data_IF_170105559854
#
_entry.id   IF_170105559854
#
_cell.length_a   1.000
_cell.length_b   1.000
_cell.length_c   1.000
_cell.angle_alpha   90.00
_cell.angle_beta   90.00
_cell.angle_gamma   90.00
#
_symmetry.space_group_name_H-M   'P 1'
#
loop_
_entity.id
_entity.type
_entity.pdbx_description
1 polymer ?
#
# COMPACT_ATOMS: atom_id res chain seq x y z
N UNK A 1 -8.44 21.50 -3.69
CA UNK A 1 -7.79 21.33 -5.18
C UNK A 1 -7.74 19.73 -5.08
N UNK A 2 -7.99 19.43 -6.91
CA UNK A 2 -8.09 17.78 -6.46
C UNK A 2 -6.47 16.80 -6.95
N UNK A 3 -6.23 15.88 -6.83
CA UNK A 3 -4.88 15.24 -7.48
C UNK A 3 -5.03 15.29 -9.07
N UNK A 4 -3.48 15.42 -9.52
CA UNK A 4 -3.58 16.33 -10.59
C UNK A 4 -3.71 14.91 -11.72
N UNK A 5 -4.73 15.19 -12.76
CA UNK A 5 -5.18 14.09 -13.44
C UNK A 5 -4.79 14.94 -14.69
N UNK A 6 -3.50 14.65 -15.75
CA UNK A 6 -3.25 15.32 -17.01
C UNK A 6 -3.92 14.62 -18.24
N UNK A 7 -4.59 13.51 -18.20
CA UNK A 7 -5.42 12.57 -18.82
C UNK A 7 -7.08 12.63 -19.05
N UNK A 8 -7.86 12.25 -19.81
CA UNK A 8 -8.98 12.29 -19.59
C UNK A 8 -9.43 10.68 -20.21
N UNK A 9 -9.71 9.88 -19.98
CA UNK A 9 -10.52 8.37 -20.73
C UNK A 9 -12.08 8.75 -21.01
N UNK A 10 -12.47 8.71 -21.79
CA UNK A 10 -13.96 8.56 -22.48
C UNK A 10 -14.38 7.16 -22.02
N UNK A 11 -15.54 7.14 -20.80
CA UNK A 11 -16.11 6.46 -20.44
C UNK A 11 -17.34 6.01 -22.15
N UNK A 12 -16.90 5.00 -22.53
CA UNK A 12 -18.01 4.46 -24.14
C UNK A 12 -19.36 4.43 -23.10
N UNK A 13 -20.04 5.13 -22.84
CA UNK A 13 -21.69 4.32 -22.26
C UNK A 13 -22.47 4.35 -23.22
N UNK A 14 -22.16 5.10 -24.63
CA UNK A 14 -22.87 4.88 -25.99
C UNK A 14 -22.91 3.80 -26.98
N UNK A 15 -21.12 3.30 -26.62
CA UNK A 15 -21.23 1.93 -26.95
C UNK A 15 -21.50 0.85 -26.11
N UNK A 16 -21.87 0.76 -24.80
CA UNK A 16 -21.88 -0.04 -23.90
C UNK A 16 -24.03 -0.31 -24.02
N UNK A 17 -23.92 1.15 -24.15
CA UNK A 17 -25.79 0.85 -24.52
C UNK A 17 -26.41 0.20 -25.62
N UNK A 18 -25.03 0.36 -26.90
CA UNK A 18 -25.62 -0.52 -27.75
C UNK A 18 -24.90 -1.33 -28.23
N UNK A 19 -23.48 -2.13 -27.62
CA UNK A 19 -23.59 -3.33 -27.79
C UNK A 19 -23.26 -4.18 -26.63
N UNK A 20 -23.90 -4.06 -25.06
CA UNK A 20 -23.42 -4.42 -24.46
C UNK A 20 -22.59 -4.25 -23.42
N UNK A 21 -22.30 -4.80 -22.21
CA UNK A 21 -21.65 -4.43 -21.16
C UNK A 21 -20.13 -5.13 -20.79
N UNK A 22 -20.19 -6.61 -21.81
CA UNK A 22 -19.06 -7.67 -21.62
C UNK A 22 -17.66 -7.24 -23.39
N UNK A 23 -18.41 -6.11 -23.98
CA UNK A 23 -17.57 -6.21 -25.44
C UNK A 23 -16.23 -5.73 -25.02
N UNK A 24 -15.60 -5.59 -26.50
CA UNK A 24 -14.15 -5.07 -26.33
C UNK A 24 -13.78 -3.49 -25.72
N UNK A 25 -15.05 -2.42 -25.53
CA UNK A 25 -14.61 -1.06 -24.72
C UNK A 25 -14.59 -1.20 -23.42
N UNK A 26 -15.18 -2.52 -22.62
CA UNK A 26 -15.29 -3.27 -21.16
C UNK A 26 -13.44 -3.52 -20.65
N UNK A 27 -12.72 -4.64 -21.92
CA UNK A 27 -11.60 -4.73 -21.62
C UNK A 27 -10.34 -3.15 -22.21
N UNK A 28 -10.85 -2.67 -23.38
CA UNK A 28 -10.18 -2.02 -23.41
C UNK A 28 -9.72 -0.67 -22.48
N UNK A 29 -11.18 -0.41 -21.68
CA UNK A 29 -11.57 0.63 -20.22
C UNK A 29 -9.81 -0.03 -19.29
N UNK A 30 -10.66 -0.94 -19.43
CA UNK A 30 -9.49 -1.58 -17.97
C UNK A 30 -7.99 -1.97 -18.36
N UNK A 31 -7.83 -1.92 -19.29
CA UNK A 31 -6.47 -2.35 -20.01
C UNK A 31 -6.06 -0.51 -19.60
N UNK A 32 -6.45 0.27 -20.70
CA UNK A 32 -5.78 1.49 -20.21
C UNK A 32 -6.01 1.83 -18.98
N UNK A 33 -6.79 1.87 -18.16
CA UNK A 33 -6.89 2.84 -16.77
C UNK A 33 -5.91 1.73 -15.84
N UNK A 34 -5.58 0.54 -15.96
CA UNK A 34 -4.32 -0.47 -15.35
C UNK A 34 -2.76 0.33 -15.99
N UNK A 35 -2.86 0.70 -17.40
CA UNK A 35 -1.61 1.24 -17.91
C UNK A 35 -0.90 2.18 -17.10
N UNK A 36 -1.99 3.08 -17.70
CA UNK A 36 -2.08 4.83 -17.04
C UNK A 36 -1.54 4.82 -15.30
N UNK A 37 -2.64 3.97 -14.99
CA UNK A 37 -1.82 3.73 -13.38
C UNK A 37 -0.37 3.46 -13.28
N UNK A 38 -0.52 2.04 -13.60
CA UNK A 38 1.23 1.59 -13.74
C UNK A 38 2.00 2.55 -14.40
N UNK A 39 2.09 2.96 -15.65
CA UNK A 39 2.62 4.62 -16.15
C UNK A 39 3.04 5.29 -14.76
N UNK A 40 2.07 5.43 -13.97
CA UNK A 40 1.90 6.34 -12.82
C UNK A 40 1.39 8.23 -13.74
N UNK A 41 0.29 7.97 -14.30
CA UNK A 41 -0.19 9.13 -15.33
C UNK A 41 -1.51 9.48 -14.46
N UNK A 42 -2.08 10.19 -13.82
CA UNK A 42 -3.04 10.75 -13.11
C UNK A 42 -4.02 10.88 -14.35
N UNK A 43 -5.16 9.67 -14.69
CA UNK A 43 -6.59 10.30 -15.25
C UNK A 43 -7.90 10.44 -14.47
N UNK A 44 -8.96 10.12 -15.06
CA UNK A 44 -10.18 10.33 -14.49
C UNK A 44 -11.20 9.80 -16.03
N UNK A 45 -11.92 9.54 -15.84
CA UNK A 45 -13.30 8.62 -16.46
C UNK A 45 -13.82 9.93 -16.74
N UNK A 46 -14.33 10.49 -17.85
CA UNK A 46 -14.97 11.37 -18.54
C UNK A 46 -16.24 10.38 -19.14
N UNK A 47 -17.15 11.75 -19.23
CA UNK A 47 -18.52 11.13 -20.29
C UNK A 47 -18.67 12.26 -21.49
N UNK A 48 -19.39 11.92 -22.66
CA UNK A 48 -19.84 13.17 -23.57
C UNK A 48 -20.52 13.95 -23.17
N UNK A 49 -21.62 14.29 -21.90
CA UNK A 49 -21.65 14.98 -21.35
C UNK A 49 -20.39 16.24 -20.84
N UNK A 50 -19.81 15.77 -20.42
CA UNK A 50 -18.14 16.25 -19.73
C UNK A 50 -17.52 16.79 -20.64
N UNK A 51 -17.18 15.97 -21.75
CA UNK A 51 -16.84 16.85 -23.32
C UNK A 51 -17.14 17.81 -23.96
N UNK A 52 -18.69 17.82 -23.83
CA UNK A 52 -19.31 19.18 -24.35
C UNK A 52 -19.77 20.57 -23.33
N UNK A 53 -19.77 20.36 -22.43
CA UNK A 53 -19.49 21.08 -21.28
C UNK A 53 -18.23 21.86 -21.15
N UNK A 54 -16.98 21.35 -21.39
CA UNK A 54 -15.71 21.93 -21.45
C UNK A 54 -15.68 23.28 -21.82
N UNK A 55 -14.18 23.96 -21.31
CA UNK A 55 -14.01 25.43 -21.83
C UNK A 55 -12.29 24.43 -22.48
N UNK A 56 -11.83 25.08 -23.81
CA UNK A 56 -11.13 23.99 -24.57
C UNK A 56 -10.42 25.76 -24.61
N UNK A 57 -8.86 25.26 -24.10
CA UNK A 57 -7.94 26.14 -23.99
C UNK A 57 -6.67 25.74 -24.95
N UNK A 58 -5.64 26.32 -25.49
CA UNK A 58 -4.78 26.01 -25.68
C UNK A 58 -4.01 25.00 -25.48
N UNK A 59 -3.53 23.87 -26.10
CA UNK A 59 -3.18 22.61 -25.69
C UNK A 59 -4.21 21.47 -24.38
N UNK A 60 -4.97 22.16 -24.24
CA UNK A 60 -5.99 21.32 -23.18
C UNK A 60 -7.03 21.73 -22.82
N UNK A 61 -7.98 20.66 -22.39
CA UNK A 61 -9.95 20.94 -21.76
C UNK A 61 -9.42 21.07 -20.64
N UNK A 62 -10.65 21.74 -20.45
CA UNK A 62 -10.95 22.17 -19.09
C UNK A 62 -12.55 21.34 -18.37
N UNK A 63 -12.45 20.89 -17.12
CA UNK A 63 -13.94 20.38 -16.99
C UNK A 63 -13.82 20.84 -15.03
N UNK A 64 -14.73 21.88 -14.55
CA UNK A 64 -14.16 22.64 -13.60
C UNK A 64 -12.91 22.57 -13.52
N UNK A 65 -12.52 22.37 -12.25
CA UNK A 65 -11.20 22.67 -11.63
C UNK A 65 -9.96 21.65 -12.12
N UNK A 66 -10.17 21.15 -13.48
CA UNK A 66 -8.98 19.97 -13.75
C UNK A 66 -8.99 20.39 -15.33
N UNK A 67 -7.70 20.06 -15.77
CA UNK A 67 -6.81 20.46 -17.04
C UNK A 67 -6.61 18.97 -17.67
N UNK A 68 -7.15 18.44 -18.86
CA UNK A 68 -6.57 17.31 -19.33
C UNK A 68 -6.22 17.95 -20.54
N UNK A 69 -4.30 17.61 -21.11
CA UNK A 69 -4.07 17.68 -22.20
C UNK A 69 -3.81 16.49 -22.86
N UNK A 70 -4.57 15.47 -22.97
CA UNK A 70 -4.89 13.87 -23.36
C UNK A 70 -6.43 13.82 -23.66
N UNK A 71 -6.86 13.19 -24.10
CA UNK A 71 -7.93 12.38 -24.13
C UNK A 71 -8.10 11.07 -24.91
N UNK A 72 -8.52 9.87 -24.44
CA UNK A 72 -8.16 8.85 -24.67
C UNK A 72 -9.43 8.23 -25.00
N UNK A 73 -10.00 7.31 -26.09
CA UNK A 73 -11.16 7.00 -26.27
C UNK A 73 -11.07 4.72 -26.40
N UNK A 74 -11.04 4.27 -25.46
CA UNK A 74 -10.92 2.97 -25.52
C UNK A 74 -12.07 2.23 -26.67
N UNK A 75 -11.65 1.77 -27.26
CA UNK A 75 -12.86 0.74 -28.31
C UNK A 75 -14.25 1.27 -28.39
N UNK A 76 -14.26 2.87 -28.83
CA UNK A 76 -15.47 3.56 -28.79
C UNK A 76 -16.48 3.74 -30.21
N UNK A 77 -17.18 2.61 -30.56
CA UNK A 77 -17.82 2.36 -31.66
C UNK A 77 -19.59 3.46 -31.64
N UNK A 78 -19.80 4.04 -30.38
CA UNK A 78 -20.79 4.32 -31.10
C UNK A 78 -20.68 6.02 -29.97
N UNK A 79 -21.04 6.76 -30.29
CA UNK A 79 -21.20 8.47 -30.16
C UNK A 79 -22.84 8.82 -30.05
N UNK A 80 -22.72 9.72 -29.01
CA UNK A 80 -24.11 10.35 -29.30
C UNK A 80 -24.44 11.22 -30.17
N UNK A 81 -23.78 11.68 -31.19
CA UNK A 81 -24.59 12.49 -32.45
C UNK A 81 -23.00 13.34 -33.09
N UNK A 82 -23.15 13.52 -34.19
CA UNK A 82 -22.19 14.23 -34.88
C UNK A 82 -21.54 15.65 -34.00
N UNK A 83 -22.81 15.80 -33.05
CA UNK A 83 -21.94 16.68 -32.23
C UNK A 83 -21.14 16.77 -31.54
N UNK A 84 -20.70 15.56 -30.40
CA UNK A 84 -19.55 14.78 -30.54
C UNK A 84 -18.17 14.96 -31.09
N UNK A 85 -18.93 14.35 -32.14
CA UNK A 85 -17.40 13.95 -33.15
C UNK A 85 -16.66 15.89 -33.25
N UNK A 86 -17.72 16.22 -34.04
CA UNK A 86 -17.46 18.02 -33.89
C UNK A 86 -16.38 18.15 -32.87
N UNK A 87 -17.00 17.94 -31.45
CA UNK A 87 -16.24 18.21 -30.29
C UNK A 87 -15.00 17.90 -30.29
N UNK A 88 -14.35 16.57 -30.59
CA UNK A 88 -13.16 15.99 -30.53
C UNK A 88 -12.47 16.65 -31.62
N UNK A 89 -12.92 17.43 -32.57
CA UNK A 89 -12.48 17.47 -33.82
C UNK A 89 -11.98 18.94 -33.48
N UNK A 90 -12.39 19.73 -32.33
CA UNK A 90 -12.36 20.94 -31.79
C UNK A 90 -10.94 20.84 -30.55
N UNK A 91 -11.24 19.76 -30.26
CA UNK A 91 -9.83 19.35 -29.06
C UNK A 91 -8.51 19.42 -29.82
N UNK A 92 -8.50 18.59 -30.89
CA UNK A 92 -7.36 18.10 -32.01
C UNK A 92 -7.03 19.42 -32.79
N UNK A 93 -7.95 20.32 -32.66
CA UNK A 93 -7.51 21.38 -33.77
C UNK A 93 -6.63 22.60 -32.34
N UNK A 94 -7.33 22.49 -31.08
CA UNK A 94 -6.96 23.04 -29.88
C UNK A 94 -5.60 22.49 -29.10
N UNK A 95 -4.90 21.54 -30.24
CA UNK A 95 -3.73 20.79 -30.00
C UNK A 95 -4.04 19.74 -28.42
N UNK A 96 -4.77 19.24 -27.97
CA UNK A 96 -5.25 18.26 -26.84
C UNK A 96 -5.03 16.70 -27.57
N UNK A 97 -4.11 16.18 -27.20
CA UNK A 97 -3.84 14.97 -27.89
C UNK A 97 -5.13 13.91 -27.42
N UNK A 98 -5.62 13.32 -29.29
CA UNK A 98 -6.59 12.56 -29.05
C UNK A 98 -6.09 11.47 -29.38
N UNK A 99 -5.94 9.94 -28.29
CA UNK A 99 -5.71 8.95 -28.79
C UNK A 99 -6.90 7.95 -28.48
N UNK A 100 -6.66 6.88 -29.81
CA UNK A 100 -7.75 5.73 -29.70
C UNK A 100 -7.22 4.82 -29.67
N UNK A 101 -7.60 3.40 -29.50
CA UNK A 101 -7.62 2.06 -29.74
C UNK A 101 -8.76 1.07 -29.97
N UNK A 102 -8.21 -0.19 -30.61
CA UNK A 102 -9.28 -0.83 -30.78
C UNK A 102 -10.35 -0.40 -32.16
N UNK A 103 -12.05 -0.80 -31.83
CA UNK A 103 -12.86 -0.60 -32.70
C UNK A 103 -12.84 1.27 -32.87
N UNK A 104 -13.24 2.23 -33.65
CA UNK A 104 -13.67 3.25 -33.50
C UNK A 104 -14.97 3.71 -34.04
N UNK A 105 -15.83 5.03 -33.78
CA UNK A 105 -17.11 5.24 -34.23
C UNK A 105 -17.14 5.07 -35.86
N UNK A 106 -18.09 3.89 -35.44
CA UNK A 106 -19.17 3.66 -36.88
C UNK A 106 -20.44 3.91 -36.58
N UNK A 107 -21.17 4.14 -35.66
CA UNK A 107 -22.47 4.84 -35.07
C UNK A 107 -23.15 5.67 -34.23
N UNK A 108 -23.81 6.61 -34.83
CA UNK A 108 -24.47 7.66 -34.28
C UNK A 108 -25.76 7.05 -32.85
N UNK A 109 -26.07 7.27 -31.67
CA UNK A 109 -27.07 6.92 -31.32
C UNK A 109 -28.55 8.05 -31.53
N UNK A 110 -27.91 9.08 -32.46
CA UNK A 110 -29.14 10.27 -32.71
C UNK A 110 -28.35 11.08 -33.78
N UNK A 111 -29.13 10.89 -34.67
CA UNK A 111 -29.43 11.74 -36.13
C UNK A 111 -29.11 10.87 -37.08
N UNK A 112 -28.39 11.62 -38.14
CA UNK A 112 -27.99 11.03 -39.41
C UNK A 112 -26.68 10.16 -39.23
N UNK A 113 -27.08 8.56 -39.78
CA UNK A 113 -25.68 7.72 -39.57
C UNK A 113 -24.24 7.95 -40.50
N UNK A 114 -24.07 8.88 -40.21
CA UNK A 114 -22.95 9.83 -40.78
C UNK A 114 -21.49 9.42 -40.10
N UNK A 115 -21.57 8.96 -38.90
CA UNK A 115 -20.43 8.29 -38.00
C UNK A 115 -19.23 7.89 -38.55
N UNK A 116 -19.32 6.94 -39.44
CA UNK A 116 -18.05 6.24 -40.23
C UNK A 116 -17.12 7.09 -41.23
N UNK A 117 -18.23 7.63 -41.92
CA UNK A 117 -17.38 8.93 -42.98
C UNK A 117 -16.49 10.26 -42.20
N UNK A 118 -18.05 10.64 -41.24
CA UNK A 118 -17.07 11.60 -40.44
C UNK A 118 -15.73 11.49 -39.22
N UNK A 119 -15.94 9.67 -38.96
CA UNK A 119 -15.14 9.82 -38.40
C UNK A 119 -13.39 9.50 -39.05
N UNK A 120 -13.43 9.30 -40.45
CA UNK A 120 -12.74 9.19 -41.43
C UNK A 120 -11.89 10.03 -41.99
N UNK A 121 -12.75 11.59 -41.72
CA UNK A 121 -12.52 13.13 -41.88
C UNK A 121 -11.16 12.89 -40.43
N UNK A 122 -11.73 12.98 -39.47
CA UNK A 122 -10.95 13.05 -38.37
C UNK A 122 -9.97 12.10 -37.87
N UNK A 123 -9.97 10.73 -38.18
CA UNK A 123 -9.08 10.00 -38.20
C UNK A 123 -7.71 10.32 -38.23
N UNK A 124 -6.98 10.98 -39.67
CA UNK A 124 -5.83 11.75 -39.27
C UNK A 124 -5.17 12.93 -38.42
N UNK A 125 -6.35 13.07 -37.73
CA UNK A 125 -5.41 14.62 -36.53
C UNK A 125 -5.60 13.82 -35.09
N UNK A 126 -5.72 12.16 -35.34
CA UNK A 126 -5.65 11.69 -33.86
C UNK A 126 -4.77 10.40 -33.72
N UNK A 127 -4.12 10.71 -32.57
CA UNK A 127 -3.19 9.26 -32.43
C UNK A 127 -3.43 7.95 -32.33
N UNK A 128 -4.09 6.64 -33.68
CA UNK A 128 -4.41 5.39 -33.54
C UNK A 128 -3.14 4.21 -32.56
N UNK A 129 -4.03 3.66 -32.06
CA UNK A 129 -3.22 2.56 -31.41
C UNK A 129 -3.97 1.54 -31.81
N UNK A 130 -3.41 0.14 -32.08
CA UNK A 130 -4.09 -1.24 -31.82
C UNK A 130 -4.44 -1.34 -30.56
N UNK A 131 -3.29 -1.16 -29.66
CA UNK A 131 -4.01 -1.44 -27.94
C UNK A 131 -3.03 -0.35 -27.71
N UNK A 132 -3.18 -0.36 -25.89
CA UNK A 132 -2.79 0.08 -25.26
C UNK A 132 -0.95 0.80 -25.41
N UNK A 133 -0.57 1.34 -25.50
CA UNK A 133 0.33 1.61 -25.72
C UNK A 133 1.19 1.58 -24.73
N UNK A 134 2.87 1.71 -25.15
CA UNK A 134 3.87 1.56 -24.12
C UNK A 134 4.16 2.54 -22.81
N UNK A 135 4.75 2.33 -21.87
CA UNK A 135 4.66 2.84 -21.03
C UNK A 135 5.45 4.80 -21.28
N UNK A 136 6.56 4.55 -21.95
CA UNK A 136 7.15 5.44 -22.50
C UNK A 136 5.97 6.80 -23.32
N UNK A 137 5.37 6.32 -23.82
CA UNK A 137 4.13 7.25 -24.31
C UNK A 137 3.29 7.48 -23.58
N UNK A 138 2.86 6.91 -22.80
CA UNK A 138 1.81 6.87 -21.23
C UNK A 138 2.53 8.37 -20.79
N UNK A 139 3.64 8.12 -20.37
CA UNK A 139 4.36 8.95 -19.43
C UNK A 139 4.61 10.39 -20.21
N UNK A 140 4.35 10.36 -21.29
CA UNK A 140 4.66 11.54 -22.23
C UNK A 140 3.71 12.29 -22.20
N UNK A 141 2.24 12.07 -21.88
CA UNK A 141 1.15 12.61 -21.89
C UNK A 141 0.82 13.57 -20.50
N UNK A 142 1.73 13.21 -19.46
CA UNK A 142 1.55 14.28 -17.95
C UNK A 142 2.39 15.12 -18.64
N UNK A 143 1.81 16.21 -17.42
CA UNK A 143 2.69 17.40 -17.48
C UNK A 143 4.41 17.41 -17.43
N UNK A 144 4.84 17.68 -17.83
CA UNK A 144 6.90 17.84 -17.65
C UNK A 144 6.85 18.47 -16.44
N UNK A 145 7.16 17.93 -15.03
CA UNK A 145 7.15 18.94 -13.91
C UNK A 145 8.49 19.53 -13.51
N UNK A 146 8.61 20.49 -13.22
CA UNK A 146 9.56 21.17 -13.11
C UNK A 146 11.24 20.60 -12.68
N UNK A 147 12.26 20.82 -12.94
CA UNK A 147 13.07 20.43 -12.32
C UNK A 147 13.48 20.69 -10.39
N UNK A 148 12.70 21.73 -10.05
CA UNK A 148 12.48 22.15 -9.20
C UNK A 148 11.89 21.63 -7.82
N UNK A 149 10.60 20.73 -8.71
CA UNK A 149 9.39 20.36 -7.60
C UNK A 149 9.65 18.73 -6.81
N UNK A 150 9.90 18.83 -5.48
CA UNK A 150 9.23 17.83 -4.83
C UNK A 150 8.92 16.84 -6.02
N UNK A 151 9.32 15.27 -5.54
CA UNK A 151 8.58 14.24 -6.47
C UNK A 151 8.91 12.72 -6.28
N UNK A 152 8.32 11.92 -5.65
CA UNK A 152 8.73 10.12 -5.74
C UNK A 152 8.72 9.84 -7.03
N UNK A 153 10.14 9.00 -7.02
CA UNK A 153 10.37 8.10 -7.97
C UNK A 153 10.47 6.41 -7.04
N UNK A 154 9.76 6.00 -7.97
CA UNK A 154 9.81 4.21 -7.59
C UNK A 154 10.81 3.69 -7.83
N UNK A 155 12.01 3.06 -7.54
CA UNK A 155 13.07 2.16 -8.08
C UNK A 155 12.66 1.06 -8.83
N UNK A 156 13.10 0.20 -9.78
CA UNK A 156 12.79 -0.02 -10.86
C UNK A 156 12.79 -2.10 -9.51
N UNK A 157 11.10 -2.44 -9.88
CA UNK A 157 11.15 -3.62 -9.47
C UNK A 157 10.60 -3.45 -7.73
N UNK A 158 10.34 -2.19 -7.04
CA UNK A 158 9.52 -1.94 -6.11
C UNK A 158 8.00 -2.02 -6.59
N UNK A 159 7.46 -2.44 -5.93
CA UNK A 159 5.59 -2.71 -5.56
C UNK A 159 5.28 -1.30 -5.56
N UNK A 160 5.43 -0.76 -5.18
CA UNK A 160 5.00 0.81 -4.25
C UNK A 160 4.37 1.22 -5.11
N UNK A 161 3.17 2.06 -4.75
CA UNK A 161 2.12 2.83 -6.33
C UNK A 161 1.81 4.59 -5.15
N UNK A 162 1.84 5.54 -5.61
CA UNK A 162 1.65 6.47 -4.94
C UNK A 162 0.75 7.50 -5.82
N UNK A 163 0.12 8.50 -5.11
CA UNK A 163 -0.52 9.39 -5.62
C UNK A 163 -0.20 11.08 -4.85
N UNK A 164 0.10 11.93 -5.63
CA UNK A 164 0.57 13.35 -4.82
C UNK A 164 0.59 14.43 -6.37
N UNK A 165 0.58 15.72 -5.20
CA UNK A 165 0.81 16.98 -6.02
C UNK A 165 1.06 18.27 -5.52
N UNK A 166 0.66 19.36 -5.49
CA UNK A 166 1.05 20.81 -5.01
C UNK A 166 -0.59 20.52 -3.94
N UNK A 167 -0.03 21.30 -2.55
CA UNK A 167 -1.21 21.22 -1.67
C UNK A 167 -1.57 22.96 -1.93
N UNK A 168 -2.62 23.15 -1.37
CA UNK A 168 -3.21 24.48 -1.44
C UNK A 168 -2.53 25.43 -0.33
N UNK A 169 -2.22 24.93 0.46
CA UNK A 169 -1.47 25.87 1.36
C UNK A 169 -0.02 26.14 1.12
N UNK A 170 0.51 25.99 0.09
CA UNK A 170 2.01 26.18 -0.34
C UNK A 170 2.87 24.73 0.30
N UNK A 171 3.39 23.90 -0.86
CA UNK A 171 4.10 22.49 -0.56
C UNK A 171 3.54 21.60 -1.33
N UNK A 172 3.48 20.44 -1.32
CA UNK A 172 3.12 19.14 -2.02
C UNK A 172 2.70 17.94 -1.15
N UNK A 173 1.77 17.19 -1.45
CA UNK A 173 0.94 16.05 -0.55
C UNK A 173 1.55 14.81 -1.36
N UNK A 174 1.33 14.06 -1.10
CA UNK A 174 1.80 12.63 -1.66
C UNK A 174 1.41 11.61 -0.66
N UNK A 175 0.75 10.36 -1.44
CA UNK A 175 -0.16 8.79 -0.15
C UNK A 175 0.88 7.74 -1.21
N UNK A 176 1.52 6.88 0.02
CA UNK A 176 2.27 6.40 -1.13
C UNK A 176 1.66 4.47 -0.27
N UNK A 177 1.36 3.81 -1.05
CA UNK A 177 0.84 2.58 -0.35
C UNK A 177 1.72 1.26 -1.76
N UNK A 178 1.67 0.18 -0.92
CA UNK A 178 1.67 -0.93 -1.10
C UNK A 178 0.98 -2.40 -0.71
N UNK A 179 0.87 -3.12 -1.39
CA UNK A 179 0.38 -4.47 -0.92
C UNK A 179 1.83 -5.17 -0.46
N UNK A 180 3.08 -5.49 -0.90
CA UNK A 180 4.20 -5.98 -0.50
C UNK A 180 5.29 -5.25 -0.03
N UNK A 181 6.13 -5.56 0.93
CA UNK A 181 7.23 -4.57 0.94
C UNK A 181 7.96 -3.82 -0.31
N UNK A 182 7.99 -2.12 0.14
CA UNK A 182 8.72 -1.88 -0.83
C UNK A 182 9.40 -0.32 -0.91
N UNK A 183 9.90 -0.01 -1.87
CA UNK A 183 10.56 1.27 -1.52
C UNK A 183 10.57 2.36 -1.87
N UNK A 184 10.45 3.97 -1.69
CA UNK A 184 10.10 4.88 -3.02
C UNK A 184 10.89 6.32 -2.27
N UNK A 185 11.24 6.76 -3.12
CA UNK A 185 12.66 7.73 -3.34
C UNK A 185 12.01 9.16 -3.32
N UNK A 186 11.82 10.06 -2.46
CA UNK A 186 11.19 11.43 -2.61
C UNK A 186 12.59 12.68 -2.81
N UNK A 187 12.27 12.81 -4.01
CA UNK A 187 13.16 13.90 -4.52
C UNK A 187 12.91 15.13 -3.91
N UNK A 188 14.11 15.87 -3.50
CA UNK A 188 13.86 17.20 -2.48
C UNK A 188 14.99 18.32 -3.24
N UNK A 189 14.43 18.52 -4.73
CA UNK A 189 15.05 20.02 -5.56
C UNK A 189 15.02 21.34 -4.70
N UNK A 190 16.39 21.62 -4.54
CA UNK A 190 16.64 23.12 -3.93
C UNK A 190 16.32 23.57 -2.50
N UNK A 191 16.77 22.83 -1.58
CA UNK A 191 16.06 22.98 -0.49
C UNK A 191 16.20 24.18 -0.10
N UNK A 192 15.91 24.50 1.44
CA UNK A 192 15.39 23.44 2.43
C UNK A 192 13.84 22.89 2.08
N UNK A 193 13.49 21.60 2.62
CA UNK A 193 12.33 20.87 2.78
C UNK A 193 12.20 20.27 3.85
N UNK A 194 10.92 20.71 4.51
CA UNK A 194 10.34 20.24 5.13
C UNK A 194 9.58 19.09 5.44
N UNK A 195 9.54 18.33 6.16
CA UNK A 195 8.88 16.31 5.40
C UNK A 195 7.89 16.62 6.91
N UNK A 196 6.77 16.11 6.57
CA UNK A 196 5.53 16.00 7.60
C UNK A 196 5.04 14.66 7.16
N UNK A 197 4.96 13.59 8.18
CA UNK A 197 4.73 12.29 8.17
C UNK A 197 3.07 12.43 8.90
N UNK A 198 2.21 11.60 8.31
CA UNK A 198 0.92 12.06 8.85
C UNK A 198 0.11 10.23 9.22
N UNK A 199 0.21 9.88 10.41
CA UNK A 199 -0.89 8.58 10.31
C UNK A 199 -2.16 8.63 9.65
N UNK A 200 -2.19 8.11 9.13
CA UNK A 200 -4.27 7.94 9.07
C UNK A 200 -4.64 7.63 9.72
N UNK A 201 -4.20 6.72 10.53
CA UNK A 201 -5.29 5.74 11.91
C UNK A 201 -5.88 7.03 13.06
N UNK A 202 -4.93 8.02 13.19
CA UNK A 202 -5.31 9.06 14.34
C UNK A 202 -5.07 10.04 14.51
N UNK A 203 -4.43 10.60 13.15
CA UNK A 203 -4.12 11.97 12.39
C UNK A 203 -2.77 12.73 13.30
N UNK A 204 -2.25 11.55 13.75
CA UNK A 204 -0.83 11.74 14.50
C UNK A 204 0.31 12.59 13.31
N UNK A 205 0.44 13.72 13.81
CA UNK A 205 1.95 14.50 12.77
C UNK A 205 3.21 13.93 13.24
N UNK A 206 4.40 13.72 12.54
CA UNK A 206 5.54 13.38 12.76
C UNK A 206 6.13 14.10 11.80
N UNK A 207 7.62 14.79 12.07
CA UNK A 207 8.43 15.43 11.04
C UNK A 207 9.58 14.27 11.11
N UNK A 208 10.16 14.45 9.49
CA UNK A 208 10.44 13.30 9.27
C UNK A 208 12.20 14.61 9.01
N UNK A 209 13.27 14.01 9.18
CA UNK A 209 14.10 14.61 9.14
C UNK A 209 14.72 13.60 7.67
N UNK A 210 15.24 14.55 6.25
CA UNK A 210 16.05 14.16 5.67
C UNK A 210 17.67 14.11 5.00
N UNK A 211 18.09 13.12 5.44
CA UNK A 211 19.61 12.92 5.85
C UNK A 211 20.33 12.65 4.36
N UNK A 212 19.70 12.63 3.41
CA UNK A 212 20.43 12.21 2.10
C UNK A 212 18.72 13.14 1.00
N UNK A 213 19.46 13.02 0.10
CA UNK A 213 18.55 13.24 -1.24
C UNK A 213 18.71 12.72 -2.72
N UNK A 214 17.97 11.60 -3.29
CA UNK A 214 16.74 11.40 -2.36
C UNK A 214 16.30 10.72 -1.22
N UNK A 215 15.69 11.17 -0.52
CA UNK A 215 15.03 10.56 0.67
C UNK A 215 14.73 9.56 0.24
N UNK A 216 14.82 8.29 1.18
CA UNK A 216 14.41 6.82 0.77
C UNK A 216 13.31 6.07 2.07
N UNK A 217 12.50 6.38 1.53
CA UNK A 217 11.20 5.34 2.37
C UNK A 217 10.51 4.34 1.88
N UNK A 218 10.93 3.84 3.46
CA UNK A 218 10.62 1.87 3.42
C UNK A 218 9.46 1.85 3.22
N UNK A 219 8.35 1.01 3.03
CA UNK A 219 7.11 0.77 3.04
C UNK A 219 6.87 -1.13 3.55
N UNK A 220 6.14 -1.72 4.36
CA UNK A 220 6.12 -3.05 4.84
C UNK A 220 4.73 -2.87 3.83
N UNK A 221 4.26 -4.13 4.13
CA UNK A 221 3.36 -4.75 3.29
C UNK A 221 1.71 -4.38 4.09
N UNK A 222 1.24 -3.78 2.78
CA UNK A 222 -0.30 -3.18 3.34
C UNK A 222 0.21 -1.90 3.94
N UNK A 223 1.40 -1.37 4.06
CA UNK A 223 1.62 0.28 4.23
C UNK A 223 1.15 1.28 3.54
N UNK A 224 0.51 2.43 4.32
CA UNK A 224 -0.28 3.21 3.60
C UNK A 224 0.99 4.76 4.39
N UNK A 225 1.54 5.53 3.71
CA UNK A 225 2.19 6.62 3.86
C UNK A 225 1.57 8.03 3.56
N UNK A 226 1.61 8.56 4.10
CA UNK A 226 1.42 9.83 4.12
C UNK A 226 2.06 11.07 4.24
N UNK A 227 2.21 12.02 3.35
CA UNK A 227 3.63 13.03 2.99
C UNK A 227 2.89 14.14 3.00
N UNK A 228 3.12 15.26 3.92
CA UNK A 228 3.32 16.46 3.26
C UNK A 228 4.76 16.80 3.19
N UNK A 229 5.05 18.27 1.76
CA UNK A 229 7.02 18.11 1.74
C UNK A 229 6.42 20.39 1.74
N UNK A 230 6.67 20.73 2.54
CA UNK A 230 6.93 22.12 2.63
C UNK A 230 8.04 22.97 2.90
N UNK A 231 8.17 24.38 2.10
CA UNK A 231 9.07 25.11 2.59
C UNK A 231 9.00 26.14 4.05
N UNK A 232 7.74 26.36 3.86
CA UNK A 232 7.28 27.19 4.90
C UNK A 232 7.07 26.98 6.36
N UNK A 233 7.51 27.41 7.26
CA UNK A 233 7.51 26.47 9.06
C UNK A 233 5.69 26.25 9.51
N UNK A 234 5.02 27.12 8.41
CA UNK A 234 3.38 26.48 8.83
C UNK A 234 3.12 25.11 8.84
N UNK A 235 3.07 24.74 9.99
CA UNK A 235 3.11 23.33 10.29
C UNK A 235 1.21 23.06 10.42
N UNK A 236 0.79 22.24 9.81
CA UNK A 236 -0.67 21.89 9.46
C UNK A 236 -1.37 22.00 10.85
N UNK A 237 -2.53 22.19 10.76
CA UNK A 237 -3.53 21.94 11.85
C UNK A 237 -3.87 20.56 12.84
N UNK A 238 -2.72 19.78 12.64
CA UNK A 238 -2.78 18.32 13.30
C UNK A 238 -2.77 18.70 14.35
N UNK A 239 -2.86 17.08 15.11
CA UNK A 239 -2.38 17.52 16.67
C UNK A 239 -0.81 17.06 16.32
N UNK A 240 -0.02 18.02 16.69
CA UNK A 240 1.62 17.91 16.56
C UNK A 240 1.58 16.94 18.02
N UNK A 241 2.56 16.16 18.21
CA UNK A 241 3.20 15.66 19.13
C UNK A 241 3.57 17.15 20.09
N UNK A 242 2.82 17.97 20.87
CA UNK A 242 3.68 19.08 21.77
C UNK A 242 3.72 17.89 22.69
N UNK A 243 5.28 17.89 22.90
CA UNK A 243 5.59 17.40 24.65
C UNK A 243 5.02 18.43 25.34
N UNK A 244 4.34 18.35 25.84
CA UNK A 244 3.77 18.94 27.52
C UNK A 244 3.63 17.44 28.43
N UNK A 245 3.77 17.04 29.34
CA UNK A 245 5.20 17.09 30.43
C UNK A 245 5.99 17.06 30.15
N UNK A 246 7.42 18.60 30.51
CA UNK A 246 8.80 18.54 30.61
C UNK A 246 9.36 18.01 31.45
N UNK A 247 10.34 16.55 31.07
CA UNK A 247 11.25 16.78 31.91
C UNK A 247 11.86 15.11 31.08
N UNK A 248 13.38 15.55 30.33
CA UNK A 248 13.76 15.20 29.09
C UNK A 248 13.72 15.18 28.22
N UNK A 249 13.96 16.17 27.01
CA UNK A 249 14.14 16.24 25.65
C UNK A 249 15.71 15.77 25.63
N UNK A 250 15.55 14.71 25.68
CA UNK A 250 16.88 13.94 24.94
C UNK A 250 16.17 12.87 24.18
N UNK A 251 16.51 12.67 23.14
CA UNK A 251 16.27 11.36 21.74
C UNK A 251 15.42 10.69 22.50
N UNK A 252 14.10 11.25 21.71
CA UNK A 252 12.83 10.11 21.58
C UNK A 252 13.31 9.62 20.00
N UNK A 253 13.89 8.66 20.14
CA UNK A 253 13.99 7.96 18.49
C UNK A 253 12.42 6.67 18.77
N UNK A 254 11.70 6.42 17.98
CA UNK A 254 11.08 5.39 18.05
C UNK A 254 11.88 3.88 19.64
N UNK A 255 11.16 3.21 19.83
CA UNK A 255 11.65 2.64 20.90
C UNK A 255 12.64 1.44 20.53
N UNK A 256 13.76 1.27 20.83
CA UNK A 256 14.69 0.33 20.12
C UNK A 256 14.01 -0.92 20.53
N UNK A 257 13.54 -2.03 19.92
CA UNK A 257 12.61 -3.26 20.59
C UNK A 257 13.57 -4.41 20.68
N UNK A 258 13.17 -5.40 21.62
CA UNK A 258 13.76 -6.31 22.00
C UNK A 258 13.31 -7.21 20.61
N UNK A 259 14.34 -7.96 20.22
CA UNK A 259 14.07 -9.92 19.56
C UNK A 259 12.34 -9.70 20.40
N UNK A 260 11.66 -10.59 19.12
CA UNK A 260 10.69 -10.52 19.41
C UNK A 260 10.45 -12.17 19.53
N UNK A 261 9.26 -12.61 20.61
CA UNK A 261 8.72 -13.77 21.03
C UNK A 261 7.68 -13.71 20.69
N UNK A 262 7.75 -15.11 20.26
CA UNK A 262 6.52 -16.08 19.66
C UNK A 262 5.46 -16.33 20.37
N UNK A 263 4.37 -15.53 20.23
CA UNK A 263 2.81 -16.20 21.47
C UNK A 263 2.28 -17.32 21.13
N UNK A 264 2.73 -18.13 20.62
CA UNK A 264 2.39 -19.54 19.59
C UNK A 264 1.24 -20.70 20.68
N UNK A 265 1.53 -20.81 21.71
CA UNK A 265 0.11 -21.66 22.76
C UNK A 265 -0.36 -20.58 23.65
N UNK A 266 -0.96 -21.51 24.75
CA UNK A 266 -1.39 -21.23 25.89
C UNK A 266 -2.74 -20.26 25.59
N UNK A 267 -3.35 -19.99 24.32
CA UNK A 267 -4.45 -19.27 23.57
C UNK A 267 -6.11 -20.02 23.92
N UNK A 268 -7.17 -19.47 24.55
CA UNK A 268 -7.99 -19.81 24.67
C UNK A 268 -9.11 -18.45 23.45
N UNK A 269 -9.71 -19.53 22.96
CA UNK A 269 -11.16 -18.39 21.89
C UNK A 269 -12.06 -18.73 23.05
N UNK A 270 -12.19 -17.11 23.24
CA UNK A 270 -13.50 -16.85 24.18
C UNK A 270 -14.91 -16.59 23.07
N UNK A 271 -16.11 -17.00 22.83
CA UNK A 271 -17.05 -16.17 22.35
C UNK A 271 -18.43 -15.45 23.25
N UNK A 272 -18.60 -14.50 22.80
CA UNK A 272 -19.57 -14.11 23.82
C UNK A 272 -21.18 -14.60 24.18
N UNK A 273 -21.13 -14.47 25.18
CA UNK A 273 -22.68 -15.33 25.56
C UNK A 273 -23.90 -14.56 25.04
N UNK A 274 -23.78 -13.01 24.22
CA UNK A 274 -25.23 -12.99 23.59
C UNK A 274 -24.88 -12.94 22.11
N UNK A 275 -23.81 -13.92 21.37
CA UNK A 275 -23.66 -13.62 20.54
C UNK A 275 -24.96 -15.11 19.73
N UNK A 276 -25.09 -15.13 18.21
CA UNK A 276 -26.12 -15.61 17.64
C UNK A 276 -25.46 -16.88 17.57
N UNK A 277 -24.61 -17.59 17.22
CA UNK A 277 -23.83 -18.81 17.23
C UNK A 277 -22.78 -19.29 18.52
N UNK A 278 -22.46 -20.02 18.75
CA UNK A 278 -21.08 -20.21 19.43
C UNK A 278 -21.13 -19.75 20.76
N UNK A 279 -22.37 -19.01 21.12
CA UNK A 279 -22.35 -18.32 22.31
C UNK A 279 -22.50 -18.90 23.62
N UNK A 280 -21.09 -18.25 24.12
CA UNK A 280 -20.24 -18.67 25.54
C UNK A 280 -19.20 -19.87 25.25
N UNK A 281 -18.92 -20.35 23.67
CA UNK A 281 -18.26 -20.81 23.99
C UNK A 281 -16.49 -20.61 24.60
N UNK A 282 -16.39 -21.49 25.10
CA UNK A 282 -14.71 -21.41 25.71
C UNK A 282 -14.04 -22.55 25.35
N UNK A 283 -12.95 -22.30 24.79
CA UNK A 283 -11.99 -24.16 24.35
C UNK A 283 -10.86 -23.18 24.19
N UNK A 284 -9.19 -24.17 23.82
CA UNK A 284 -7.94 -24.11 23.14
C UNK A 284 -8.47 -23.44 21.80
N UNK A 285 -7.73 -22.46 21.68
CA UNK A 285 -7.68 -22.47 19.73
C UNK A 285 -5.80 -22.06 19.40
N UNK A 286 -5.94 -22.53 18.22
CA UNK A 286 -4.52 -22.43 17.57
C UNK A 286 -4.13 -21.36 16.92
N UNK A 287 -3.42 -20.52 16.89
CA UNK A 287 -3.51 -19.16 16.13
C UNK A 287 -1.95 -19.03 14.75
N UNK A 288 -2.15 -20.53 14.26
CA UNK A 288 -1.27 -20.88 12.93
C UNK A 288 -2.22 -20.90 12.05
N UNK A 289 -3.49 -21.39 12.42
CA UNK A 289 -4.61 -21.96 11.19
C UNK A 289 -6.15 -20.82 11.64
N UNK A 290 -6.61 -19.91 10.79
CA UNK A 290 -8.23 -19.72 11.46
C UNK A 290 -9.11 -20.53 11.58
N UNK A 291 -9.95 -20.26 12.01
CA UNK A 291 -10.97 -20.67 12.75
C UNK A 291 -11.81 -21.70 11.98
N UNK A 292 -11.89 -21.70 10.58
CA UNK A 292 -12.42 -22.21 9.46
C UNK A 292 -12.16 -23.85 9.58
N UNK A 293 -10.63 -23.95 10.12
CA UNK A 293 -9.91 -25.57 10.13
C UNK A 293 -9.81 -26.12 11.47
N UNK A 294 -10.31 -25.05 12.44
CA UNK A 294 -10.60 -25.53 13.83
C UNK A 294 -12.32 -25.66 14.14
N UNK A 295 -12.77 -26.38 13.35
CA UNK A 295 -14.19 -26.79 13.63
C UNK A 295 -15.64 -25.77 13.81
N UNK A 296 -14.73 -24.33 13.04
CA UNK A 296 -15.97 -23.10 13.27
C UNK A 296 -15.78 -22.40 11.77
N UNK A 297 -16.32 -23.35 10.37
CA UNK A 297 -16.10 -23.27 9.09
C UNK A 297 -16.87 -22.11 8.63
N UNK A 298 -18.29 -22.05 9.00
CA UNK A 298 -19.45 -20.85 8.86
C UNK A 298 -19.66 -19.71 9.78
N UNK A 299 -19.06 -19.51 11.35
CA UNK A 299 -18.71 -19.05 12.16
C UNK A 299 -18.37 -17.68 11.54
N UNK A 300 -19.38 -16.63 11.81
CA UNK A 300 -19.62 -15.01 11.41
C UNK A 300 -19.72 -14.82 13.10
N UNK A 301 -19.02 -13.38 13.24
CA UNK A 301 -19.18 -12.41 14.38
C UNK A 301 -17.94 -12.42 14.83
N UNK A 302 -17.50 -12.34 16.50
CA UNK A 302 -16.18 -11.69 16.69
C UNK A 302 -15.77 -12.36 18.23
N UNK A 303 -14.72 -12.88 17.68
CA UNK A 303 -14.26 -13.72 18.95
C UNK A 303 -12.66 -12.95 19.60
N UNK A 304 -12.71 -13.33 21.00
CA UNK A 304 -11.43 -13.15 21.50
C UNK A 304 -10.60 -14.18 21.83
N UNK A 305 -9.35 -13.84 21.12
CA UNK A 305 -7.99 -14.41 21.58
C UNK A 305 -7.50 -14.19 22.96
N UNK A 306 -7.42 -14.75 24.18
CA UNK A 306 -6.85 -14.75 25.43
C UNK A 306 -5.88 -15.73 25.59
N UNK A 307 -4.64 -14.74 26.66
CA UNK A 307 -3.49 -15.73 26.55
C UNK A 307 -3.05 -14.73 28.10
N UNK A 308 -2.83 -15.72 29.55
CA UNK A 308 -1.88 -14.83 30.04
C UNK A 308 -0.35 -14.83 29.85
N UNK A 309 0.58 -13.21 29.81
CA UNK A 309 1.83 -13.25 29.59
C UNK A 309 2.13 -12.78 31.02
N UNK A 310 3.37 -13.04 31.24
CA UNK A 310 4.52 -12.87 32.48
C UNK A 310 5.26 -11.53 32.02
N UNK A 311 5.01 -10.74 32.95
CA UNK A 311 5.97 -9.38 32.57
C UNK A 311 6.92 -8.95 34.17
N UNK A 312 8.46 -9.41 33.71
CA UNK A 312 8.81 -9.11 34.77
C UNK A 312 8.76 -7.37 35.49
N UNK A 313 9.46 -6.94 34.40
CA UNK A 313 9.44 -4.86 35.06
C UNK A 313 8.61 -4.37 33.68
N UNK A 314 7.37 -3.96 33.90
CA UNK A 314 6.48 -2.81 33.11
C UNK A 314 6.97 -2.33 32.64
N UNK A 315 7.31 -2.29 31.21
CA UNK A 315 8.21 -1.59 30.11
C UNK A 315 7.31 -1.73 28.57
N UNK A 316 6.99 -0.29 28.00
CA UNK A 316 6.09 -0.57 26.86
C UNK A 316 6.42 -1.92 26.28
N UNK A 317 5.24 -2.65 25.65
CA UNK A 317 5.40 -3.55 24.57
C UNK A 317 5.13 -3.28 23.10
N UNK A 318 5.85 -3.91 22.03
CA UNK A 318 5.08 -3.98 20.78
C UNK A 318 4.39 -5.50 20.35
N UNK A 319 3.51 -5.20 20.21
CA UNK A 319 2.57 -6.80 19.70
C UNK A 319 2.68 -6.30 18.69
N UNK A 320 3.15 -7.01 17.62
CA UNK A 320 3.06 -7.16 16.09
C UNK A 320 2.29 -8.53 15.80
N UNK A 321 1.18 -8.61 14.95
CA UNK A 321 0.40 -9.71 14.23
C UNK A 321 0.31 -9.87 12.77
N UNK A 322 1.29 -11.10 12.80
CA UNK A 322 1.70 -10.95 11.71
C UNK A 322 0.44 -11.71 10.21
N UNK A 323 -0.49 -11.82 10.52
CA UNK A 323 -1.58 -12.47 9.67
C UNK A 323 -2.38 -12.63 10.64
N UNK A 324 -3.70 -11.73 9.85
CA UNK A 324 -4.76 -11.72 10.08
C UNK A 324 -6.31 -11.63 9.49
N UNK A 325 -6.99 -12.57 9.52
CA UNK A 325 -8.22 -12.41 8.45
C UNK A 325 -9.26 -11.32 9.24
N UNK A 326 -9.69 -10.35 9.36
CA UNK A 326 -10.25 -9.21 9.92
C UNK A 326 -9.24 -8.39 10.74
N UNK A 327 -10.36 -7.50 11.20
CA UNK A 327 -9.74 -6.58 12.20
C UNK A 327 -9.82 -6.75 13.43
N UNK A 328 -9.26 -6.14 14.11
CA UNK A 328 -8.87 -6.24 15.28
C UNK A 328 -8.68 -4.98 16.44
N UNK A 329 -9.23 -5.55 17.83
CA UNK A 329 -9.06 -5.09 18.96
C UNK A 329 -8.47 -5.64 20.40
N UNK A 330 -7.40 -4.58 20.10
CA UNK A 330 -6.28 -5.24 21.76
C UNK A 330 -6.48 -4.56 22.89
N UNK A 331 -6.36 -5.85 23.70
CA UNK A 331 -6.89 -4.83 25.84
C UNK A 331 -5.64 -5.90 26.36
N UNK A 332 -5.60 -5.39 27.51
CA UNK A 332 -4.48 -5.57 28.45
C UNK A 332 -5.13 -5.36 29.60
N UNK A 333 -5.34 -6.26 30.86
CA UNK A 333 -6.36 -6.44 32.13
C UNK A 333 -7.22 -5.58 32.22
N UNK A 334 -8.07 -5.47 30.87
CA UNK A 334 -9.37 -5.14 30.11
C UNK A 334 -9.13 -3.83 29.82
N UNK A 335 -8.15 -3.11 29.99
CA UNK A 335 -8.07 -1.73 29.48
C UNK A 335 -7.68 -2.12 27.79
N UNK A 336 -8.32 -1.65 27.03
CA UNK A 336 -8.41 -1.43 25.57
C UNK A 336 -6.72 0.08 25.40
N UNK A 337 -6.22 -1.32 24.59
CA UNK A 337 -4.64 -0.42 24.17
C UNK A 337 -4.58 -0.28 23.12
N UNK A 338 -5.33 -0.43 21.66
CA UNK A 338 -5.16 -0.61 20.07
C UNK A 338 -6.13 -1.60 19.53
N UNK A 339 -6.46 -0.36 18.42
CA UNK A 339 -6.94 -1.52 17.01
C UNK A 339 -6.75 -1.11 15.52
N UNK A 340 -6.89 -2.25 14.71
CA UNK A 340 -6.30 -2.21 13.09
C UNK A 340 -7.45 -2.42 12.63
N UNK A 341 -7.42 -2.23 11.58
CA UNK A 341 -8.61 -3.32 10.56
C UNK A 341 -7.74 -3.42 9.28
N UNK A 342 -6.37 -2.66 9.28
CA UNK A 342 -5.80 -3.42 7.67
C UNK A 342 -4.31 -3.49 8.31
N UNK A 343 -3.24 -4.12 7.73
CA UNK A 343 -1.64 -4.50 8.08
C UNK A 343 -1.01 -2.62 8.04
N UNK A 344 0.42 -2.70 8.61
CA UNK A 344 0.52 -3.57 9.70
C UNK A 344 -0.08 -3.44 10.81
N UNK A 345 -0.09 -5.03 11.40
CA UNK A 345 -0.86 -4.75 12.77
C UNK A 345 -0.18 -4.80 13.97
N UNK A 346 0.61 -4.05 13.89
CA UNK A 346 1.31 -3.72 15.17
C UNK A 346 0.69 -2.55 16.37
N UNK A 347 0.69 -2.53 17.36
CA UNK A 347 0.14 -1.72 18.56
C UNK A 347 1.08 -1.75 19.82
N UNK A 348 1.24 -0.62 20.04
CA UNK A 348 1.97 -0.21 21.16
C UNK A 348 1.54 -0.36 22.42
N UNK A 349 1.41 -1.16 23.47
CA UNK A 349 0.90 -1.59 24.53
C UNK A 349 1.71 -0.86 25.80
N UNK A 350 1.11 0.35 26.15
CA UNK A 350 1.76 1.30 26.92
C UNK A 350 2.15 0.90 28.69
N UNK A 351 3.31 0.60 29.11
CA UNK A 351 3.74 0.42 30.18
C UNK A 351 2.53 0.65 31.73
N UNK A 352 2.12 1.45 31.64
CA UNK A 352 0.75 1.90 32.92
C UNK A 352 -0.11 1.13 32.72
N UNK A 353 -0.57 0.43 31.30
CA UNK A 353 -1.31 -0.84 31.13
C UNK A 353 -0.94 -1.73 31.81
N UNK A 354 0.44 -2.30 31.96
CA UNK A 354 0.65 -3.72 32.14
C UNK A 354 1.11 -3.48 33.97
N UNK A 355 1.15 -4.94 34.53
CA UNK A 355 1.52 -4.89 36.40
C UNK A 355 2.81 -6.21 36.15
N UNK A 356 3.38 -6.11 37.15
CA UNK A 356 4.80 -6.70 37.56
C UNK A 356 3.65 -8.43 37.33
N UNK A 357 4.50 -9.95 37.26
CA UNK A 357 4.06 -10.68 36.94
C UNK A 357 2.76 -11.40 35.89
N UNK A 358 1.46 -11.56 36.01
CA UNK A 358 0.66 -11.96 35.28
C UNK A 358 -0.22 -10.90 34.77
N UNK A 359 -0.15 -10.98 33.55
CA UNK A 359 -2.03 -10.22 32.28
C UNK A 359 -2.24 -10.59 31.83
N UNK A 360 -3.71 -10.60 31.47
CA UNK A 360 -4.31 -10.84 30.31
C UNK A 360 -4.44 -10.05 29.21
N UNK A 361 -3.86 -10.48 28.24
CA UNK A 361 -3.84 -9.94 26.76
C UNK A 361 -5.25 -11.02 26.06
N UNK A 362 -5.73 -10.00 25.65
CA UNK A 362 -7.43 -10.00 24.85
C UNK A 362 -7.44 -9.57 23.46
N UNK A 363 -6.91 -10.79 22.35
CA UNK A 363 -6.79 -10.06 20.73
C UNK A 363 -8.46 -10.37 20.53
N UNK A 364 -9.43 -9.75 20.46
CA UNK A 364 -10.59 -9.51 19.44
C UNK A 364 -10.93 -9.57 18.38
N UNK A 365 -10.94 -10.41 17.46
CA UNK A 365 -10.99 -10.28 15.93
C UNK A 365 -12.29 -10.51 15.44
N UNK A 366 -12.90 -9.36 14.52
CA UNK A 366 -13.52 -9.27 13.31
C UNK A 366 -13.40 -9.84 11.83
N UNK A 367 -13.97 -11.05 11.43
CA UNK A 367 -13.64 -11.21 10.03
C UNK A 367 -14.81 -10.77 9.85
N UNK A 368 -14.54 -11.33 8.21
CA UNK A 368 -15.54 -10.99 6.99
C UNK A 368 -16.80 -11.69 7.55
N UNK A 369 -18.30 -11.50 7.32
CA UNK A 369 -19.36 -12.87 6.95
C UNK A 369 -19.50 -13.28 5.74
N UNK A 370 -18.56 -13.11 5.44
CA UNK A 370 -18.31 -14.30 3.66
C UNK A 370 -18.76 -15.59 3.89
N UNK A 371 -17.91 -16.61 5.01
CA UNK A 371 -18.42 -17.71 5.98
C UNK A 371 -19.60 -18.36 5.54
N UNK A 372 -20.36 -17.28 6.55
CA UNK A 372 -21.82 -17.58 6.79
C UNK A 372 -22.83 -17.37 5.38
N UNK A 373 -22.80 -16.60 4.63
CA UNK A 373 -23.38 -16.04 3.24
C UNK A 373 -22.76 -16.77 2.37
N UNK A 374 -22.05 -17.46 2.21
CA UNK A 374 -21.90 -18.53 0.80
C UNK A 374 -21.93 -19.72 1.29
N UNK A 375 -21.90 -20.24 2.42
CA UNK A 375 -21.99 -21.82 2.94
C UNK A 375 -23.23 -21.89 2.39
N UNK A 376 -23.12 -23.41 1.69
CA UNK A 376 -24.41 -24.16 1.02
C UNK A 376 -24.70 -23.52 -0.53
N UNK A 377 -23.65 -22.61 -0.90
CA UNK A 377 -24.62 -21.96 -1.84
C UNK A 377 -23.82 -21.91 -3.11
N UNK A 378 -22.83 -23.28 -3.36
CA UNK A 378 -22.19 -23.72 -4.10
C UNK A 378 -21.25 -22.70 -5.32
N UNK A 379 -21.72 -21.36 -4.85
CA UNK A 379 -20.64 -19.90 -5.38
C UNK A 379 -19.19 -19.96 -4.31
N UNK A 380 -18.75 -20.58 -3.64
CA UNK A 380 -17.32 -20.77 -3.49
C UNK A 380 -17.10 -22.12 -2.78
N UNK A 381 -15.81 -22.28 -3.00
CA UNK A 381 -15.43 -23.94 -2.96
C UNK A 381 -14.95 -24.29 -1.75
N UNK A 382 -14.28 -23.17 -1.06
CA UNK A 382 -13.84 -23.43 0.07
C UNK A 382 -13.93 -22.28 0.85
N UNK A 383 -14.15 -22.05 2.19
CA UNK A 383 -14.10 -21.06 3.44
C UNK A 383 -13.23 -20.32 3.09
N UNK A 384 -13.62 -18.83 3.11
CA UNK A 384 -12.22 -17.77 3.93
C UNK A 384 -11.58 -18.09 4.93
N UNK A 385 -10.39 -18.19 4.99
CA UNK A 385 -9.54 -17.40 6.41
C UNK A 385 -10.28 -16.14 7.20
N UNK A 386 -10.63 -16.76 8.43
CA UNK A 386 -10.83 -16.12 9.61
C UNK A 386 -9.81 -16.51 10.89
N UNK A 387 -10.08 -15.36 11.34
CA UNK A 387 -9.17 -15.28 13.17
C UNK A 387 -7.35 -14.74 12.69
N UNK A 388 -6.59 -15.65 13.74
CA UNK A 388 -5.28 -15.23 13.57
C UNK A 388 -4.54 -16.27 12.56
N UNK A 389 -3.77 -15.94 11.89
CA UNK A 389 -3.43 -17.18 10.60
C UNK A 389 -1.97 -17.16 10.96
N UNK A 390 -1.56 -16.28 11.92
CA UNK A 390 0.32 -16.39 12.57
C UNK A 390 0.48 -16.54 14.00
N UNK A 391 1.44 -17.10 14.31
CA UNK A 391 1.81 -16.71 15.97
C UNK A 391 1.83 -14.94 16.41
N UNK A 392 1.31 -14.43 17.39
CA UNK A 392 1.36 -13.06 17.74
C UNK A 392 2.89 -12.92 17.89
N UNK A 393 3.45 -11.85 17.97
CA UNK A 393 5.23 -11.24 18.36
C UNK A 393 5.13 -10.17 19.17
N UNK A 394 5.84 -10.68 20.59
CA UNK A 394 5.98 -9.76 21.44
C UNK A 394 7.18 -9.18 21.21
N UNK A 395 7.49 -7.88 21.35
CA UNK A 395 8.80 -7.13 22.00
C UNK A 395 8.56 -6.50 23.37
N UNK A 396 9.74 -6.11 23.95
CA UNK A 396 9.92 -5.49 24.56
C UNK A 396 10.88 -4.33 24.70
N UNK A 397 9.72 -2.83 24.90
CA UNK A 397 11.27 -1.81 24.71
C UNK A 397 12.55 -2.08 25.57
N UNK A 398 13.64 -1.58 24.92
CA UNK A 398 14.85 -1.81 25.14
C UNK A 398 15.22 -0.45 26.11
N UNK A 399 15.25 -0.51 27.38
CA UNK A 399 15.79 0.97 27.98
C UNK A 399 17.33 1.67 26.59
N UNK A 400 17.26 2.80 27.05
CA UNK A 400 18.38 3.41 26.54
C UNK A 400 19.28 3.12 27.72
N UNK A 401 20.84 3.17 26.85
CA UNK A 401 22.10 2.59 27.59
C UNK A 401 21.83 3.56 28.80
N UNK A 402 22.16 3.38 29.95
CA UNK A 402 22.46 3.94 31.45
C UNK A 402 23.75 4.88 31.18
N UNK A 403 23.23 6.40 30.65
CA UNK A 403 24.79 7.32 30.83
C UNK A 403 25.96 7.16 31.93
N UNK A 404 26.76 5.61 32.06
CA UNK A 404 26.74 6.00 33.18
C UNK A 404 28.09 4.66 33.49
N UNK A 405 27.58 2.94 32.51
CA UNK A 405 28.36 2.31 32.46
C UNK A 405 29.81 2.07 32.00
N UNK A 406 31.06 2.80 32.62
CA UNK A 406 32.24 2.99 32.25
C UNK A 406 32.34 1.19 31.78
N UNK A 407 33.12 1.40 30.65
CA UNK A 407 33.96 -0.01 30.13
C UNK A 407 34.78 -0.62 31.61
N UNK A 408 34.64 -1.95 31.85
CA UNK A 408 35.70 -2.36 32.42
C UNK A 408 37.27 -2.18 31.71
N UNK A 409 38.13 -1.38 32.60
CA UNK A 409 39.48 -1.09 32.49
C UNK A 409 40.36 -2.11 31.76
N UNK A 410 40.47 -2.33 30.42
CA UNK A 410 41.90 -2.91 30.32
C UNK A 410 43.04 -2.27 30.65
N UNK A 411 43.75 -2.42 31.40
CA UNK A 411 44.78 -2.81 31.72
C UNK A 411 45.57 -3.29 33.13
N UNK A 412 46.45 -4.40 33.00
CA UNK A 412 47.71 -4.49 33.02
C UNK A 412 48.28 -6.15 32.22
N UNK A 413 49.35 -5.52 31.40
CA UNK A 413 49.68 -6.11 30.49
C UNK A 413 51.32 -6.12 31.80
N UNK A 414 51.47 -7.69 31.96
CA UNK A 414 52.43 -8.20 33.24
C UNK A 414 53.70 -8.95 31.59
N UNK A 415 54.54 -8.10 31.73
CA UNK A 415 55.45 -8.83 30.98
C UNK A 415 56.22 -10.00 31.77
N UNK A 416 55.86 -11.71 30.90
CA UNK A 416 57.64 -12.11 31.29
C UNK A 416 57.62 -12.84 29.93
N UNK A 417 58.48 -12.64 29.89
CA UNK A 417 59.62 -13.36 28.93
C UNK A 417 59.84 -14.85 28.99
N UNK A 418 60.50 -15.51 27.35
CA UNK A 418 61.25 -16.50 27.67
C UNK A 418 60.68 -17.90 27.15
N UNK A 419 60.73 -18.70 26.18
CA UNK A 419 61.44 -20.29 25.68
C UNK A 419 61.26 -21.16 26.46
N UNK A 420 60.04 -21.76 25.29
CA UNK A 420 60.89 -23.34 24.62
C UNK A 420 60.19 -24.07 23.81
N UNK A 421 61.42 -23.83 22.45
CA UNK A 421 61.35 -24.89 21.53
C UNK A 421 60.27 -26.18 20.93
N UNK A 422 60.10 -25.59 19.54
CA UNK A 422 60.47 -26.44 18.36
C UNK A 422 59.24 -27.54 18.27
N UNK A 423 59.30 -27.88 17.28
CA UNK A 423 59.15 -28.92 16.04
C UNK A 423 58.27 -29.99 15.50
N UNK A 424 57.67 -29.59 14.22
CA UNK A 424 57.22 -30.28 13.53
C UNK A 424 55.76 -30.63 13.16
N UNK A 425 54.79 -31.03 12.20
CA UNK A 425 55.97 -31.32 10.79
C UNK A 425 54.52 -31.70 9.96
N UNK A 426 54.00 -31.18 8.79
CA UNK A 426 52.99 -31.52 7.92
C UNK A 426 53.60 -33.13 7.39
N UNK A 427 52.41 -33.76 6.97
CA UNK A 427 52.06 -33.48 5.38
C UNK A 427 50.59 -33.70 4.95
N UNK A 428 50.59 -33.26 3.59
CA UNK A 428 49.66 -34.02 3.06
C UNK A 428 50.10 -34.61 1.77
N UNK A 429 49.38 -35.10 0.57
CA UNK A 429 48.30 -34.99 0.31
C UNK A 429 47.96 -37.02 -0.37
N UNK A 430 46.60 -37.17 -0.95
CA UNK A 430 46.29 -38.27 -1.55
C UNK A 430 44.88 -37.97 -2.56
N UNK A 431 44.93 -38.17 -3.53
CA UNK A 431 43.52 -38.33 -4.56
C UNK A 431 43.04 -39.29 -4.70
N UNK A 432 41.61 -39.29 -5.48
CA UNK A 432 41.22 -40.04 -6.28
C UNK A 432 39.08 -39.97 -6.18
N UNK A 433 38.30 -39.71 -7.01
CA UNK A 433 38.58 -39.90 -8.07
C UNK A 433 36.79 -40.14 -8.68
N UNK A 434 36.98 -39.12 -9.98
CA UNK A 434 35.13 -38.80 -10.44
C UNK A 434 34.53 -40.44 -10.94
N UNK A 435 33.39 -40.08 -10.93
CA UNK A 435 32.45 -40.66 -11.80
C UNK A 435 31.05 -39.97 -12.40
N UNK A 436 30.97 -39.60 -13.71
CA UNK A 436 29.61 -39.20 -13.61
C UNK A 436 28.20 -40.16 -13.98
N UNK A 437 26.80 -39.40 -14.05
CA UNK A 437 26.02 -39.75 -14.32
C UNK A 437 24.57 -39.22 -14.22
N UNK A 438 24.37 -38.88 -15.49
CA UNK A 438 23.33 -37.81 -16.17
C UNK A 438 21.79 -38.72 -16.34
N UNK A 439 20.83 -38.22 -15.77
CA UNK A 439 19.61 -38.57 -16.13
C UNK A 439 18.07 -37.72 -16.06
N UNK A 440 17.81 -37.24 -17.41
CA UNK A 440 16.56 -36.11 -17.32
C UNK A 440 15.10 -37.25 -17.07
N UNK A 441 14.57 -36.20 -16.26
CA UNK A 441 13.03 -36.12 -17.06
C UNK A 441 11.91 -36.15 -16.60
N UNK A 442 11.13 -34.89 -16.54
CA UNK A 442 9.52 -35.05 -16.55
C UNK A 442 8.51 -35.58 -15.77
N UNK A 443 7.34 -34.76 -15.06
CA UNK A 443 6.02 -34.68 -14.73
C UNK A 443 5.40 -33.61 -14.77
N UNK A 444 4.41 -33.33 -16.13
CA UNK A 444 2.98 -32.82 -15.43
C UNK A 444 2.30 -33.70 -15.67
N UNK A 445 0.73 -32.97 -15.30
CA UNK A 445 -0.53 -33.55 -15.33
C UNK A 445 -1.03 -34.33 -13.84
N UNK A 446 -1.83 -33.56 -12.92
CA UNK A 446 -3.25 -33.74 -12.70
C UNK A 446 -3.87 -32.51 -12.77
#
# INVERSE_FOLDING_TARGET
MSPQSDVAVLYPLRTVWTAGQLGEQASATGEWARALTESRVGFHLVDERDLEAAAVEEGAVRFGDHRYRALVLPAVTTLRSARSLRRLRRLTEAGVRVLVSGATPTVYQEGPQTAAEDWADLAPAVETFHAVPEAAVLRGLAARRGQTEPTLRVPAGSPVRWRGGPDTAGGFRFACFTETEGTVELLLPGGPWHIEEWEATDGTVRTLEATENPAVLRLEQNELRLLRVHRDAERASGRADTAEDSEAAAGHGTPEWSAPERLQSGWLLEIAQDAYEEAGTRRDIAVTCGWQRQGLPAYTGTADYVRQIEIDTPVPLELTLPAVAGAVIVSVNGTRVGQRAWAPYRITIPAHTLRPGRNELRIRVAPSAANRYYAGTGLRAEPEPCGLLAPPLLSHALQPPSPGASPPSSQQADRCSDSCCSTRSSPSPSRALDVVGDATAELQRH
#
